data_IF_734827358708
#
_entry.id   IF_734827358708
#
_cell.length_a   1.000
_cell.length_b   1.000
_cell.length_c   1.000
_cell.angle_alpha   90.00
_cell.angle_beta   90.00
_cell.angle_gamma   90.00
#
_symmetry.space_group_name_H-M   'P 1'
#
loop_
_entity.id
_entity.type
_entity.pdbx_description
1 polymer ?
#
# COMPACT_ATOMS: atom_id res chain seq x y z
N UNK A 1 -50.14 35.65 41.00
CA UNK A 1 -50.62 36.42 39.94
C UNK A 1 -48.58 37.11 39.87
N UNK A 2 -48.26 36.42 38.60
CA UNK A 2 -46.84 36.96 37.75
C UNK A 2 -46.81 35.90 36.74
N UNK A 3 -46.98 35.99 35.45
CA UNK A 3 -46.48 35.21 33.80
C UNK A 3 -45.65 36.45 33.44
N UNK A 4 -44.12 35.35 32.98
CA UNK A 4 -43.60 35.92 32.13
C UNK A 4 -43.57 34.54 31.54
N UNK A 5 -43.64 35.34 30.29
CA UNK A 5 -43.14 34.30 28.68
C UNK A 5 -41.90 34.19 28.26
N UNK A 6 -41.39 33.33 27.81
CA UNK A 6 -40.19 33.39 26.83
C UNK A 6 -39.13 33.37 26.49
N UNK A 7 -37.77 31.79 26.55
CA UNK A 7 -37.86 32.28 25.23
C UNK A 7 -36.91 30.62 24.94
N UNK A 8 -36.90 30.05 23.67
CA UNK A 8 -36.16 28.70 23.45
C UNK A 8 -34.90 29.57 23.19
N UNK A 9 -33.82 28.95 22.82
CA UNK A 9 -32.86 28.46 21.76
C UNK A 9 -31.30 28.77 22.47
N UNK A 10 -30.43 26.81 22.10
CA UNK A 10 -29.50 26.53 21.66
C UNK A 10 -28.50 27.42 22.40
N UNK A 11 -27.26 26.67 22.92
CA UNK A 11 -26.16 26.56 22.79
C UNK A 11 -25.20 25.25 22.91
N UNK A 12 -25.06 24.64 21.66
CA UNK A 12 -23.98 24.32 21.35
C UNK A 12 -23.22 23.57 21.97
N UNK A 13 -23.34 22.40 22.36
CA UNK A 13 -22.14 21.22 22.19
C UNK A 13 -20.42 21.19 21.50
N UNK A 14 -19.78 21.43 22.99
CA UNK A 14 -18.29 21.23 22.42
C UNK A 14 -17.87 19.79 22.31
N UNK A 15 -17.90 19.20 21.12
CA UNK A 15 -17.31 18.32 21.02
C UNK A 15 -15.66 18.63 20.26
N UNK A 16 -14.68 18.44 21.27
CA UNK A 16 -13.75 18.93 20.95
C UNK A 16 -12.59 17.84 19.82
N UNK A 17 -12.91 18.57 18.00
CA UNK A 17 -12.23 17.56 17.05
C UNK A 17 -10.40 17.28 17.72
N UNK A 18 -10.52 16.16 17.38
CA UNK A 18 -9.16 15.26 17.79
C UNK A 18 -8.72 15.63 16.63
N UNK A 19 -7.72 16.77 15.96
CA UNK A 19 -6.88 16.95 14.89
C UNK A 19 -5.82 15.52 15.07
N UNK A 20 -6.12 14.22 14.14
CA UNK A 20 -4.93 12.99 13.92
C UNK A 20 -4.01 14.11 12.88
N UNK A 21 -2.97 14.71 13.20
CA UNK A 21 -2.06 14.65 12.27
C UNK A 21 -0.87 13.62 12.25
N UNK A 22 -1.52 13.78 11.00
CA UNK A 22 -0.32 12.38 10.50
C UNK A 22 1.02 12.84 10.13
N UNK A 23 2.10 12.24 11.28
CA UNK A 23 3.78 12.79 11.19
C UNK A 23 3.86 12.17 9.62
N UNK A 24 4.33 13.14 8.67
CA UNK A 24 4.71 13.04 7.48
C UNK A 24 6.63 12.69 7.86
N UNK A 25 6.92 11.39 7.91
CA UNK A 25 8.12 10.51 7.98
C UNK A 25 9.22 11.43 6.85
N UNK A 26 9.99 12.50 6.77
CA UNK A 26 10.92 12.81 5.69
C UNK A 26 12.03 11.96 5.58
N UNK A 27 12.27 10.86 5.37
CA UNK A 27 13.29 10.09 5.02
C UNK A 27 15.16 10.76 4.94
N UNK A 28 15.93 10.61 5.49
CA UNK A 28 16.83 11.84 5.68
C UNK A 28 17.99 11.57 4.10
N UNK A 29 18.01 12.48 3.50
CA UNK A 29 19.31 12.56 2.59
C UNK A 29 20.55 12.14 2.82
N UNK A 30 21.11 11.22 2.61
CA UNK A 30 22.75 11.35 2.67
C UNK A 30 23.13 12.35 2.14
N UNK A 31 23.98 12.78 2.20
CA UNK A 31 24.95 13.49 1.56
C UNK A 31 26.49 13.10 1.42
N UNK A 32 26.70 12.16 0.48
CA UNK A 32 27.77 11.49 0.18
C UNK A 32 28.84 13.01 0.31
N UNK A 33 29.86 13.26 1.82
CA UNK A 33 30.96 13.92 1.56
C UNK A 33 31.60 13.51 0.80
N UNK A 34 32.71 14.01 -0.39
CA UNK A 34 33.81 13.07 -0.82
C UNK A 34 35.13 13.58 0.25
N UNK A 35 35.91 12.75 -0.08
CA UNK A 35 37.26 12.61 0.55
C UNK A 35 37.72 11.39 -0.71
N UNK A 36 38.80 12.39 -0.40
CA UNK A 36 39.75 12.37 -1.96
C UNK A 36 41.28 11.74 -1.28
N UNK A 37 41.68 10.75 -1.47
CA UNK A 37 43.07 10.03 -1.76
C UNK A 37 44.38 10.26 -0.67
N UNK A 38 45.56 9.33 -0.46
CA UNK A 38 45.59 8.46 -2.28
C UNK A 38 46.23 7.06 -0.96
N UNK A 39 46.84 5.96 -2.31
CA UNK A 39 47.99 4.39 -1.96
C UNK A 39 47.70 3.67 -1.11
N UNK A 40 48.20 2.91 -1.03
CA UNK A 40 48.71 1.96 -1.78
C UNK A 40 48.59 0.21 -1.80
N UNK A 41 49.14 -0.59 -2.99
CA UNK A 41 49.74 -1.80 -2.56
C UNK A 41 49.17 -2.98 -3.30
N UNK A 42 49.17 -3.67 -4.38
CA UNK A 42 49.27 -4.89 -4.70
C UNK A 42 49.95 -5.90 -4.44
N UNK A 43 48.93 -7.03 -4.23
CA UNK A 43 50.05 -8.83 -4.33
C UNK A 43 48.53 -9.39 -5.29
N UNK A 44 49.44 -10.25 -6.05
CA UNK A 44 48.88 -11.41 -6.68
C UNK A 44 48.55 -12.43 -6.09
N UNK A 45 47.66 -13.24 -6.79
CA UNK A 45 47.61 -14.88 -6.79
C UNK A 45 47.35 -15.93 -5.84
N UNK A 46 46.73 -16.86 -6.01
CA UNK A 46 46.45 -18.36 -6.54
C UNK A 46 45.48 -19.13 -6.56
N UNK A 47 44.75 -19.71 -7.48
CA UNK A 47 43.87 -21.11 -7.57
C UNK A 47 44.72 -21.88 -7.44
N UNK A 48 44.43 -23.37 -6.86
CA UNK A 48 44.13 -24.34 -7.96
C UNK A 48 42.93 -24.85 -7.49
N UNK A 49 42.12 -25.57 -8.58
CA UNK A 49 42.08 -26.70 -9.26
C UNK A 49 41.11 -27.86 -8.21
N UNK A 50 39.96 -28.31 -8.88
CA UNK A 50 39.76 -29.86 -9.42
C UNK A 50 39.11 -30.76 -8.27
N UNK A 51 37.52 -31.01 -8.22
CA UNK A 51 37.37 -32.42 -8.54
C UNK A 51 35.87 -32.94 -7.70
N UNK A 52 35.27 -33.52 -8.94
CA UNK A 52 33.92 -34.07 -8.72
C UNK A 52 34.22 -35.47 -8.30
N UNK A 53 33.43 -37.00 -7.83
CA UNK A 53 32.15 -37.29 -8.35
C UNK A 53 30.72 -37.76 -7.55
N UNK A 54 29.83 -37.41 -8.20
CA UNK A 54 28.93 -38.97 -8.69
C UNK A 54 28.49 -40.26 -7.23
N UNK A 55 27.46 -40.00 -7.31
CA UNK A 55 26.52 -41.42 -7.12
C UNK A 55 25.14 -41.22 -6.38
N UNK A 56 24.04 -41.10 -6.79
CA UNK A 56 23.32 -41.85 -6.06
C UNK A 56 22.29 -42.71 -6.98
N UNK A 57 22.19 -43.64 -6.48
CA UNK A 57 21.44 -45.08 -6.85
C UNK A 57 19.63 -44.77 -6.73
N UNK A 58 19.31 -46.36 -7.33
CA UNK A 58 17.61 -46.34 -7.90
C UNK A 58 16.34 -46.75 -7.56
N UNK A 59 15.46 -45.76 -7.61
CA UNK A 59 13.81 -46.84 -7.97
C UNK A 59 13.36 -47.83 -7.02
N UNK A 60 12.51 -47.49 -6.71
CA UNK A 60 10.64 -48.01 -7.16
C UNK A 60 9.89 -47.61 -6.53
N UNK A 61 8.68 -47.63 -6.66
CA UNK A 61 7.76 -48.38 -7.66
C UNK A 61 6.03 -48.27 -6.98
N UNK A 62 5.21 -48.00 -7.76
CA UNK A 62 3.55 -48.29 -7.65
C UNK A 62 3.14 -47.75 -6.89
N UNK A 63 1.70 -47.43 -6.95
CA UNK A 63 0.48 -48.04 -7.82
C UNK A 63 -1.18 -46.78 -7.62
N UNK A 64 -1.90 -47.32 -8.40
CA UNK A 64 -2.85 -46.77 -8.19
C UNK A 64 -3.69 -45.95 -8.40
N UNK A 65 -4.54 -45.58 -9.31
CA UNK A 65 -6.17 -44.56 -8.94
C UNK A 65 -6.64 -45.74 -7.94
N UNK A 66 -8.12 -44.98 -7.40
CA UNK A 66 -9.05 -44.28 -8.14
C UNK A 66 -10.12 -43.19 -7.11
N UNK A 67 -11.25 -42.64 -8.07
CA UNK A 67 -11.97 -41.67 -7.54
C UNK A 67 -12.41 -41.47 -6.11
N UNK A 68 -12.61 -40.46 -6.13
CA UNK A 68 -13.81 -39.68 -5.69
C UNK A 68 -13.79 -38.45 -5.12
N UNK A 69 -15.28 -37.74 -5.16
CA UNK A 69 -15.33 -36.09 -4.90
C UNK A 69 -15.08 -36.00 -3.26
N UNK A 70 -15.04 -34.50 -3.03
CA UNK A 70 -15.77 -33.67 -2.31
C UNK A 70 -15.23 -32.23 -2.28
N UNK A 71 -16.04 -31.15 -2.73
CA UNK A 71 -15.84 -29.38 -2.29
C UNK A 71 -15.06 -29.10 -0.99
N UNK A 72 -13.41 -28.28 -1.63
CA UNK A 72 -13.91 -27.65 -0.37
C UNK A 72 -12.94 -26.01 -0.90
N UNK A 73 -13.46 -25.24 -1.43
CA UNK A 73 -13.28 -23.85 -1.09
C UNK A 73 -11.40 -24.01 -0.80
N UNK A 74 -10.71 -23.69 -1.28
CA UNK A 74 -9.46 -22.97 -0.82
C UNK A 74 -9.15 -21.68 -1.68
N UNK A 75 -9.49 -20.25 -1.30
CA UNK A 75 -9.08 -19.00 -2.18
C UNK A 75 -7.11 -19.42 -2.73
N UNK A 76 -7.70 -19.31 -4.14
CA UNK A 76 -6.08 -19.11 -4.78
C UNK A 76 -6.01 -18.20 -4.48
N UNK A 77 -4.40 -17.66 -3.78
CA UNK A 77 -3.46 -17.10 -4.01
C UNK A 77 -3.02 -16.99 -5.04
N UNK A 78 -3.25 -16.63 -6.39
CA UNK A 78 -2.50 -16.82 -7.52
C UNK A 78 -1.44 -16.13 -7.28
N UNK A 79 -0.26 -16.69 -6.63
CA UNK A 79 0.86 -16.45 -6.67
C UNK A 79 1.38 -16.59 -8.42
N UNK A 80 0.96 -15.71 -9.56
CA UNK A 80 2.05 -15.67 -10.74
C UNK A 80 3.26 -15.09 -10.27
N UNK A 81 3.94 -16.29 -10.58
CA UNK A 81 5.61 -15.61 -10.97
C UNK A 81 5.78 -14.44 -12.22
N UNK A 82 5.24 -13.78 -12.76
CA UNK A 82 6.21 -12.42 -13.31
C UNK A 82 7.09 -12.59 -13.14
N UNK A 83 8.37 -11.77 -14.23
CA UNK A 83 9.40 -11.56 -14.59
C UNK A 83 10.05 -9.98 -13.47
N UNK A 84 10.87 -9.96 -13.25
CA UNK A 84 11.44 -8.71 -12.53
C UNK A 84 11.14 -7.51 -13.08
N UNK A 85 10.77 -7.68 -14.25
CA UNK A 85 10.06 -6.14 -14.92
C UNK A 85 8.68 -6.07 -14.99
N UNK A 86 7.78 -6.87 -14.60
CA UNK A 86 6.58 -6.82 -14.71
C UNK A 86 5.61 -6.40 -12.90
N UNK A 87 6.17 -6.65 -11.98
CA UNK A 87 5.94 -6.53 -11.15
C UNK A 87 5.87 -4.65 -10.83
N UNK A 88 6.84 -4.33 -11.58
CA UNK A 88 7.23 -2.66 -10.75
C UNK A 88 6.11 -1.68 -11.61
N UNK A 89 5.79 -2.06 -12.91
CA UNK A 89 4.74 -1.24 -13.44
C UNK A 89 3.28 -1.39 -13.31
N UNK A 90 2.81 -3.04 -12.58
CA UNK A 90 1.28 -3.63 -12.59
C UNK A 90 1.05 -3.40 -11.20
N UNK A 91 -0.47 -2.73 -11.05
CA UNK A 91 -0.98 -2.39 -9.49
C UNK A 91 -1.85 -3.77 -9.39
N UNK A 92 -1.46 -4.11 -7.83
CA UNK A 92 -2.17 -5.54 -7.56
C UNK A 92 -3.85 -5.35 -7.25
N UNK A 93 -4.54 -6.27 -7.91
CA UNK A 93 -5.95 -5.98 -8.06
C UNK A 93 -6.37 -5.98 -6.38
N UNK A 94 -7.55 -5.36 -5.69
CA UNK A 94 -7.90 -4.55 -5.04
C UNK A 94 -8.99 -5.73 -5.02
N UNK A 95 -10.13 -6.94 -4.54
CA UNK A 95 -10.97 -7.01 -4.38
C UNK A 95 -11.49 -7.33 -3.14
N UNK A 96 -12.37 -6.77 -3.27
CA UNK A 96 -13.52 -6.62 -2.18
C UNK A 96 -14.96 -7.28 -1.68
N UNK A 97 -15.27 -7.23 -1.14
CA UNK A 97 -16.73 -8.01 -1.02
C UNK A 97 -17.80 -7.25 -1.55
N UNK A 98 -17.76 -6.17 -2.02
CA UNK A 98 -18.69 -5.32 -2.82
C UNK A 98 -18.57 -5.41 -4.32
N UNK A 99 -19.01 -5.95 -5.16
CA UNK A 99 -18.66 -6.34 -6.04
C UNK A 99 -18.83 -4.64 -7.31
N UNK A 100 -19.68 -4.09 -7.20
CA UNK A 100 -19.87 -2.83 -7.60
C UNK A 100 -18.74 -2.12 -6.96
N UNK A 101 -18.64 -1.79 -6.07
CA UNK A 101 -17.71 -1.15 -5.84
C UNK A 101 -15.69 -1.45 -6.67
N UNK A 102 -15.91 -2.84 -6.31
CA UNK A 102 -14.74 -3.22 -7.05
C UNK A 102 -14.52 -3.02 -9.06
N UNK A 103 -15.67 -2.68 -9.71
CA UNK A 103 -16.09 -1.87 -10.72
C UNK A 103 -15.94 -0.84 -10.62
N UNK A 104 -15.94 0.08 -9.75
CA UNK A 104 -15.93 1.61 -9.33
C UNK A 104 -14.20 1.60 -9.43
N UNK A 105 -13.53 1.14 -8.64
CA UNK A 105 -12.23 0.87 -7.88
C UNK A 105 -11.40 0.74 -9.01
N UNK A 106 -11.60 -0.28 -9.52
CA UNK A 106 -10.02 -0.68 -10.55
C UNK A 106 -10.37 0.56 -11.89
N UNK A 107 -11.65 1.67 -11.56
CA UNK A 107 -11.28 2.05 -12.86
C UNK A 107 -11.11 3.75 -12.31
N UNK A 108 -10.34 3.84 -11.20
CA UNK A 108 -10.05 5.04 -10.16
C UNK A 108 -8.81 5.92 -11.00
N UNK A 109 -9.12 7.49 -11.04
CA UNK A 109 -8.48 8.23 -11.73
C UNK A 109 -7.07 8.42 -11.43
N UNK A 110 -6.58 7.98 -9.97
CA UNK A 110 -4.75 7.94 -9.48
C UNK A 110 -4.68 6.87 -9.74
N UNK A 111 -5.04 5.52 -9.75
CA UNK A 111 -4.53 4.59 -10.76
C UNK A 111 -4.42 4.67 -12.12
N UNK A 112 -5.42 5.23 -12.91
CA UNK A 112 -5.07 5.47 -14.23
C UNK A 112 -3.72 6.61 -14.29
N UNK A 113 -4.05 7.37 -14.04
CA UNK A 113 -2.44 8.36 -13.65
C UNK A 113 -1.31 7.84 -13.40
N UNK A 114 -1.53 7.00 -12.15
CA UNK A 114 -0.15 6.66 -11.80
C UNK A 114 0.31 5.57 -13.43
N UNK A 115 -0.45 4.45 -13.65
CA UNK A 115 -0.04 3.56 -14.72
C UNK A 115 0.67 4.32 -16.20
N UNK A 116 -0.25 6.20 -16.21
CA UNK A 116 0.71 6.47 -17.58
C UNK A 116 1.33 7.58 -17.22
N UNK A 117 1.74 7.89 -15.59
CA UNK A 117 3.62 8.52 -15.55
C UNK A 117 4.79 7.23 -14.95
N UNK A 118 4.24 6.13 -14.77
CA UNK A 118 5.10 4.75 -14.48
C UNK A 118 5.65 4.44 -16.18
N UNK A 119 4.43 3.89 -17.04
CA UNK A 119 5.27 4.26 -18.48
C UNK A 119 5.93 4.73 -18.85
N UNK A 120 6.08 6.24 -18.51
CA UNK A 120 6.83 7.37 -19.19
C UNK A 120 8.24 7.30 -18.46
N UNK A 121 8.45 6.92 -17.22
CA UNK A 121 9.76 6.52 -16.41
C UNK A 121 10.80 5.84 -16.93
N UNK A 122 11.76 6.20 -17.13
CA UNK A 122 12.97 5.51 -17.92
C UNK A 122 13.73 5.30 -17.08
N UNK A 123 13.85 5.78 -15.85
CA UNK A 123 15.09 5.06 -14.78
C UNK A 123 14.17 4.63 -13.51
N UNK A 124 14.74 3.45 -13.32
CA UNK A 124 14.43 2.84 -11.55
C UNK A 124 14.52 4.49 -10.51
N UNK A 125 14.99 5.46 -10.81
CA UNK A 125 15.03 6.64 -9.96
C UNK A 125 13.57 7.34 -10.05
N UNK A 126 13.36 7.42 -11.46
CA UNK A 126 11.89 7.85 -11.80
C UNK A 126 10.60 7.08 -11.46
N UNK A 127 10.44 5.97 -11.09
CA UNK A 127 9.76 4.94 -11.07
C UNK A 127 9.56 5.02 -9.55
N UNK A 128 10.67 5.23 -8.79
CA UNK A 128 10.50 5.43 -7.46
C UNK A 128 9.95 6.65 -6.92
N UNK A 129 10.57 7.84 -7.61
CA UNK A 129 9.84 9.04 -7.76
C UNK A 129 8.34 9.01 -7.96
N UNK A 130 7.92 8.35 -8.92
CA UNK A 130 6.12 8.09 -8.88
C UNK A 130 5.58 7.60 -8.37
N UNK A 131 6.20 6.41 -7.49
CA UNK A 131 5.81 5.68 -6.59
C UNK A 131 5.49 6.11 -5.15
N UNK A 132 6.62 7.52 -4.79
CA UNK A 132 6.41 8.61 -3.69
C UNK A 132 5.39 9.28 -4.12
N UNK A 133 5.44 9.65 -5.35
CA UNK A 133 4.44 11.00 -5.41
C UNK A 133 2.88 10.37 -5.23
N UNK A 134 2.47 8.98 -6.29
CA UNK A 134 1.23 8.83 -5.79
C UNK A 134 1.35 8.00 -4.25
N UNK A 135 1.88 7.50 -3.41
CA UNK A 135 1.97 7.66 -2.24
C UNK A 135 1.45 8.64 -1.90
N UNK A 136 2.05 9.97 -1.24
CA UNK A 136 1.32 11.19 -1.25
C UNK A 136 -0.42 11.27 -1.87
N UNK A 137 -0.37 11.10 -2.84
CA UNK A 137 -1.52 11.13 -3.35
C UNK A 137 -2.96 9.78 -2.53
N UNK A 138 -2.33 8.70 -2.17
CA UNK A 138 -2.99 8.13 -1.53
C UNK A 138 -3.64 8.22 -0.03
N UNK A 139 -2.35 9.31 0.40
CA UNK A 139 -2.23 9.36 2.08
C UNK A 139 -3.68 10.45 2.35
N UNK A 140 -3.15 11.52 1.19
CA UNK A 140 -4.46 12.48 0.77
C UNK A 140 -5.63 11.90 0.85
N UNK A 141 -6.05 10.79 -0.05
CA UNK A 141 -7.35 10.22 -0.07
C UNK A 141 -7.71 9.69 1.05
N UNK A 142 -6.83 8.74 1.94
CA UNK A 142 -7.55 8.34 3.05
C UNK A 142 -8.04 9.38 3.57
N UNK A 143 -7.53 10.21 3.78
CA UNK A 143 -7.90 11.75 4.76
C UNK A 143 -9.09 12.00 4.04
N UNK A 144 -9.28 12.57 3.40
CA UNK A 144 -10.47 12.93 2.57
C UNK A 144 -11.49 12.30 2.20
N UNK A 145 -11.40 11.03 2.38
CA UNK A 145 -12.10 9.60 1.95
C UNK A 145 -12.61 9.48 3.42
N UNK A 146 -11.91 9.24 5.00
CA UNK A 146 -12.15 9.41 5.68
C UNK A 146 -13.01 10.20 6.11
N UNK A 147 -13.45 11.89 6.27
CA UNK A 147 -13.72 12.48 6.39
C UNK A 147 -15.09 12.48 5.87
N UNK A 148 -15.21 12.05 4.66
CA UNK A 148 -16.23 11.95 3.65
C UNK A 148 -16.73 10.73 4.36
N UNK A 149 -16.64 9.78 4.71
CA UNK A 149 -16.85 8.64 5.19
C UNK A 149 -17.85 8.70 6.59
N UNK A 150 -17.26 9.67 7.65
CA UNK A 150 -18.08 10.34 8.93
C UNK A 150 -18.65 11.26 8.45
N UNK A 151 -19.00 11.57 7.72
CA UNK A 151 -19.52 12.87 7.38
C UNK A 151 -21.22 12.34 7.14
N UNK A 152 -21.13 11.21 6.02
CA UNK A 152 -22.13 10.64 5.41
C UNK A 152 -22.87 9.44 6.03
N UNK A 153 -21.95 8.48 7.45
CA UNK A 153 -21.95 7.50 7.79
C UNK A 153 -23.06 7.76 8.90
N UNK A 154 -24.05 7.00 9.34
CA UNK A 154 -24.78 6.90 10.55
C UNK A 154 -24.16 6.76 11.91
N UNK A 155 -24.55 7.47 13.02
CA UNK A 155 -23.96 8.04 14.18
C UNK A 155 -23.55 6.39 14.84
N UNK A 156 -24.76 5.11 14.87
CA UNK A 156 -24.16 3.92 15.24
C UNK A 156 -23.19 3.28 14.47
N UNK A 157 -21.89 3.49 13.60
CA UNK A 157 -21.15 3.01 12.81
C UNK A 157 -20.43 4.21 12.88
N UNK A 158 -20.20 5.17 13.25
CA UNK A 158 -19.10 6.20 13.52
C UNK A 158 -18.10 5.94 14.03
N UNK A 159 -18.25 5.07 15.23
CA UNK A 159 -17.31 5.10 16.55
C UNK A 159 -16.38 3.72 16.09
N UNK A 160 -17.53 2.74 15.30
CA UNK A 160 -16.72 1.54 15.09
C UNK A 160 -15.23 2.35 13.59
N UNK A 161 -15.67 3.29 12.62
CA UNK A 161 -15.22 3.63 12.04
C UNK A 161 -13.56 4.26 12.22
N UNK A 162 -13.76 4.93 13.30
CA UNK A 162 -13.01 5.38 14.31
C UNK A 162 -12.08 4.87 14.60
N UNK A 163 -12.20 3.69 15.92
CA UNK A 163 -11.67 2.67 16.27
C UNK A 163 -10.62 2.21 14.99
N UNK A 164 -11.20 1.75 13.72
CA UNK A 164 -10.53 1.31 12.80
C UNK A 164 -9.47 1.90 12.02
N UNK A 165 -9.80 3.65 12.30
CA UNK A 165 -8.56 4.29 11.84
C UNK A 165 -7.51 4.55 12.83
N UNK A 166 -8.26 4.73 14.11
CA UNK A 166 -6.69 4.82 14.67
C UNK A 166 -5.84 3.61 15.12
N UNK A 167 -6.43 2.38 15.07
CA UNK A 167 -5.95 1.27 15.19
C UNK A 167 -4.88 0.65 13.30
N UNK A 168 -5.69 1.00 12.58
CA UNK A 168 -4.06 1.29 11.66
C UNK A 168 -3.38 2.98 11.39
N UNK A 169 -3.76 3.63 11.79
CA UNK A 169 -3.21 4.80 12.15
C UNK A 169 -1.69 4.16 13.22
N UNK A 170 -1.93 3.61 14.12
CA UNK A 170 -0.59 3.12 15.50
C UNK A 170 -0.22 1.87 14.49
N UNK A 171 -0.84 1.28 13.51
CA UNK A 171 0.04 -0.07 13.06
C UNK A 171 1.28 0.35 11.93
N UNK A 172 0.89 1.57 11.30
CA UNK A 172 1.32 1.94 10.50
C UNK A 172 2.76 2.09 10.47
N UNK A 173 3.36 2.82 11.27
CA UNK A 173 5.22 2.63 11.55
C UNK A 173 5.37 1.57 11.07
N UNK A 174 5.04 0.63 12.20
CA UNK A 174 5.38 -0.92 12.32
C UNK A 174 5.56 -1.46 11.16
N UNK A 175 4.24 -1.11 10.50
CA UNK A 175 4.21 -2.41 9.21
C UNK A 175 4.47 -1.75 8.16
N UNK A 176 5.15 -0.04 8.26
CA UNK A 176 6.11 0.38 7.04
C UNK A 176 7.49 -0.11 7.87
N UNK A 177 7.66 0.10 8.51
CA UNK A 177 8.85 -0.70 8.66
C UNK A 177 9.31 -2.22 8.43
N UNK A 178 8.75 -3.24 8.09
CA UNK A 178 8.85 -4.17 7.98
C UNK A 178 8.58 -4.06 6.30
N UNK A 179 8.61 -3.24 5.62
CA UNK A 179 8.61 -2.85 4.13
C UNK A 179 9.91 -2.27 3.66
N UNK A 180 10.22 -1.39 4.49
CA UNK A 180 11.73 -0.40 4.66
C UNK A 180 12.88 -1.14 4.61
N UNK A 181 12.73 -2.04 6.22
CA UNK A 181 13.94 -2.71 6.43
C UNK A 181 14.41 -4.01 5.05
N UNK A 182 13.73 -4.27 4.48
CA UNK A 182 13.74 -5.33 3.40
C UNK A 182 14.91 -4.61 1.97
N UNK A 183 14.97 -2.88 1.88
CA UNK A 183 15.53 -2.73 0.84
C UNK A 183 16.52 -1.96 1.47
N UNK A 184 16.86 -1.78 2.83
CA UNK A 184 18.10 -0.55 3.20
C UNK A 184 19.35 -1.39 2.70
N UNK A 185 19.49 -2.36 2.50
CA UNK A 185 21.09 -3.18 2.16
C UNK A 185 21.31 -4.03 0.94
N UNK A 186 19.79 -3.88 -0.40
CA UNK A 186 19.28 -4.54 -1.33
C UNK A 186 19.53 -3.31 -2.81
N UNK A 187 20.28 -2.27 -2.91
CA UNK A 187 20.28 -1.51 -3.92
C UNK A 187 19.29 -1.28 -4.37
N UNK A 188 19.25 -0.48 -5.74
CA UNK A 188 18.32 0.02 -5.92
C UNK A 188 16.99 -0.45 -6.61
N UNK A 189 16.80 -2.02 -6.49
CA UNK A 189 15.67 -2.50 -7.22
C UNK A 189 14.92 -2.78 -5.58
N UNK A 190 15.50 -3.00 -4.63
CA UNK A 190 15.21 -3.44 -3.75
C UNK A 190 14.35 -2.00 -3.12
N UNK A 191 15.21 -0.54 -3.74
CA UNK A 191 14.17 0.63 -2.99
C UNK A 191 13.45 0.89 -3.93
N UNK A 192 12.97 0.65 -5.25
CA UNK A 192 11.75 0.63 -6.39
C UNK A 192 10.82 -0.67 -5.35
N UNK A 193 11.62 -1.32 -5.03
CA UNK A 193 10.19 -2.83 -4.75
C UNK A 193 9.22 -2.04 -3.51
N UNK A 194 10.51 -1.49 -2.82
CA UNK A 194 9.63 -1.32 -1.26
C UNK A 194 9.19 0.07 -1.37
N UNK A 195 9.46 0.82 -2.33
CA UNK A 195 8.42 1.70 -2.66
C UNK A 195 7.19 1.50 -3.43
N UNK A 196 7.31 0.75 -4.35
CA UNK A 196 5.93 0.00 -4.75
C UNK A 196 5.11 -0.26 -3.72
N UNK A 197 5.64 -1.26 -2.54
CA UNK A 197 4.80 -1.54 -1.48
C UNK A 197 4.29 -0.54 -0.54
N UNK A 198 5.23 0.65 -0.68
CA UNK A 198 4.68 1.37 0.62
C UNK A 198 3.06 1.87 -0.18
N UNK A 199 3.49 2.60 -1.23
CA UNK A 199 2.42 3.15 -2.06
C UNK A 199 0.90 1.81 -2.07
N UNK A 200 1.33 0.83 -2.73
CA UNK A 200 0.21 -0.34 -2.01
C UNK A 200 -0.44 0.12 -0.96
N UNK A 201 0.51 -0.58 0.19
CA UNK A 201 0.09 -0.28 1.68
C UNK A 201 -1.19 0.96 1.75
N UNK A 202 -0.64 2.21 1.17
CA UNK A 202 -1.77 3.33 1.45
C UNK A 202 -2.56 2.86 0.60
N UNK A 203 -2.93 2.57 -1.14
CA UNK A 203 -3.60 2.53 -1.57
C UNK A 203 -5.11 1.31 -1.46
N UNK A 204 -4.45 0.55 -0.59
CA UNK A 204 -4.95 -0.59 -0.05
C UNK A 204 -5.93 -0.10 0.68
N UNK A 205 -5.23 0.52 1.65
CA UNK A 205 -6.07 1.42 2.71
C UNK A 205 -7.43 2.26 2.50
N UNK A 206 -6.86 3.32 1.55
CA UNK A 206 -8.09 4.25 0.52
C UNK A 206 -9.15 3.22 0.27
N UNK A 207 -8.43 2.42 -0.73
CA UNK A 207 -10.07 1.52 -1.05
C UNK A 207 -10.82 0.70 0.25
N UNK A 208 -10.50 0.42 1.39
CA UNK A 208 -10.92 -0.24 2.37
C UNK A 208 -11.80 1.25 2.99
N UNK A 209 -11.93 2.52 3.15
CA UNK A 209 -11.82 3.65 3.24
C UNK A 209 -13.20 3.34 2.15
N UNK A 210 -13.26 3.62 0.62
CA UNK A 210 -14.14 4.31 -0.32
C UNK A 210 -14.93 2.81 -0.58
N UNK A 211 -14.25 1.60 0.39
CA UNK A 211 -15.13 0.94 -0.03
C UNK A 211 -16.28 0.93 1.29
N UNK A 212 -16.39 1.61 2.62
CA UNK A 212 -17.04 1.96 3.42
C UNK A 212 -18.07 3.41 3.44
N UNK A 213 -17.38 4.02 2.45
CA UNK A 213 -18.13 5.48 2.07
C UNK A 213 -18.95 5.28 1.27
N UNK A 214 -18.39 4.14 -0.29
CA UNK A 214 -19.56 4.08 -1.20
C UNK A 214 -21.05 2.64 -0.61
N UNK A 215 -20.82 2.74 0.38
CA UNK A 215 -22.16 2.07 0.94
C UNK A 215 -23.39 3.04 1.65
N UNK A 216 -22.71 4.39 1.67
CA UNK A 216 -23.54 5.61 2.13
C UNK A 216 -24.00 6.48 1.23
N UNK A 217 -22.88 6.70 0.53
CA UNK A 217 -22.89 7.72 -0.82
C UNK A 217 -21.97 6.64 -2.01
N UNK A 218 -23.38 6.37 -2.87
CA UNK A 218 -22.71 5.68 -3.68
C UNK A 218 -22.24 6.52 -4.94
N UNK A 219 -22.34 7.72 -4.56
CA UNK A 219 -21.93 9.14 -5.93
C UNK A 219 -20.86 9.78 -5.30
N UNK A 220 -19.84 8.90 -4.51
CA UNK A 220 -18.64 9.86 -3.89
C UNK A 220 -17.40 9.83 -4.69
N UNK A 221 -17.21 11.21 -4.83
CA UNK A 221 -15.63 11.57 -5.86
C UNK A 221 -14.56 11.43 -4.86
N UNK A 222 -13.72 11.38 -5.61
CA UNK A 222 -12.08 11.45 -5.44
C UNK A 222 -12.05 12.58 -4.84
N UNK A 223 -10.64 12.92 -4.09
CA UNK A 223 -10.26 14.51 -3.88
C UNK A 223 -9.10 14.70 -4.71
N UNK A 224 -8.27 14.00 -5.26
CA UNK A 224 -7.85 14.09 -6.72
C UNK A 224 -8.82 14.59 -8.15
N UNK A 225 -8.24 15.80 -8.59
CA UNK A 225 -8.52 15.83 -9.87
C UNK A 225 -7.23 15.74 -10.86
N UNK A 226 -7.67 14.91 -11.99
CA UNK A 226 -6.35 14.92 -12.85
C UNK A 226 -6.13 16.68 -13.72
N UNK A 227 -4.96 16.66 -13.49
CA UNK A 227 -4.96 18.10 -14.36
C UNK A 227 -5.03 17.66 -15.82
N UNK A 228 -6.15 18.91 -16.12
CA UNK A 228 -6.54 18.51 -18.03
C UNK A 228 -5.31 19.31 -18.24
#
# INVERSE_FOLDING_TARGET
>A
MEIYFGKDVMVMKKMKTASLLIASIMVFSVFFGCNKTPEDTSSLASEPTLSAPESQAPSKASSSSPSSAASSSSGTSSAASSGPDDKATSLKNIVTSNKEFNKLFVNNPIDKAYLAEMEKATSTADMIKVNEKYTKLWQTEIDSGYKKLLAKAPDSKKKSYQNRQEKWVKGTPDDLKKITEKAQSAGAMAQLEASGETMEFYRERAAAIYKNLYTHDAKFTYAYSAKK
#
